data_IF_592395955789
#
_entry.id   IF_592395955789
#
_cell.length_a   1.000
_cell.length_b   1.000
_cell.length_c   1.000
_cell.angle_alpha   90.00
_cell.angle_beta   90.00
_cell.angle_gamma   90.00
#
_symmetry.space_group_name_H-M   'P 1'
#
loop_
_entity.id
_entity.type
_entity.pdbx_description
1 polymer ?
#
# COMPACT_ATOMS: atom_id res chain seq x y z
N UNK A 1 9.37 13.16 11.24
CA UNK A 1 9.96 14.26 10.48
C UNK A 1 8.70 14.94 10.30
N UNK A 2 8.60 16.57 10.81
CA UNK A 2 7.15 16.92 10.11
C UNK A 2 7.22 17.90 8.90
N UNK A 3 6.88 17.59 8.30
CA UNK A 3 6.39 18.35 6.76
C UNK A 3 5.63 19.64 6.89
N UNK A 4 6.56 20.52 6.84
CA UNK A 4 5.84 21.94 6.64
C UNK A 4 5.06 22.16 5.60
N UNK A 5 3.73 22.43 5.17
CA UNK A 5 3.45 22.95 3.81
C UNK A 5 2.97 24.54 4.12
N UNK A 6 3.33 25.37 3.61
CA UNK A 6 2.40 26.60 3.54
C UNK A 6 1.69 27.01 2.70
N UNK A 7 0.25 27.60 2.37
CA UNK A 7 -0.72 28.12 1.75
C UNK A 7 -0.53 29.30 1.56
N UNK A 8 -0.63 29.41 0.37
CA UNK A 8 -1.00 31.22 -0.18
C UNK A 8 -1.87 31.35 -1.32
N UNK A 9 -2.61 32.62 -1.44
CA UNK A 9 -3.55 32.62 -2.36
C UNK A 9 -2.48 33.81 -3.33
N UNK A 10 -2.13 33.96 -4.42
CA UNK A 10 -2.23 34.69 -5.27
C UNK A 10 -3.90 35.36 -5.89
N UNK A 11 -3.92 36.33 -5.14
CA UNK A 11 -5.06 37.48 -5.70
C UNK A 11 -4.99 38.20 -7.57
N UNK A 12 -3.95 38.39 -7.68
CA UNK A 12 -3.47 38.24 -9.40
C UNK A 12 -3.03 37.61 -10.27
N UNK A 13 -2.83 36.30 -10.08
CA UNK A 13 -2.71 35.26 -10.67
C UNK A 13 -3.31 34.21 -11.11
N UNK A 14 -3.23 33.16 -11.69
CA UNK A 14 -4.01 31.91 -11.37
C UNK A 14 -3.27 31.09 -10.34
N UNK A 15 -4.47 30.87 -9.55
CA UNK A 15 -4.17 29.53 -8.66
C UNK A 15 -4.16 28.10 -8.97
N UNK A 16 -3.68 27.28 -8.66
CA UNK A 16 -3.44 25.95 -9.01
C UNK A 16 -5.11 25.07 -8.70
N UNK A 17 -6.13 24.83 -9.25
CA UNK A 17 -6.96 24.31 -9.11
C UNK A 17 -7.43 22.85 -9.83
N UNK A 18 -8.01 22.30 -9.15
CA UNK A 18 -8.85 21.00 -9.64
C UNK A 18 -9.68 21.39 -10.67
N UNK A 19 -9.87 21.44 -11.87
CA UNK A 19 -10.70 21.23 -12.92
C UNK A 19 -12.34 20.89 -12.98
N UNK A 20 -13.21 21.95 -12.35
CA UNK A 20 -14.91 20.91 -12.79
C UNK A 20 -14.87 20.17 -14.24
N UNK A 21 -15.15 18.59 -13.75
CA UNK A 21 -15.49 18.06 -14.85
C UNK A 21 -16.76 17.64 -14.68
N UNK A 22 -17.48 17.31 -15.77
CA UNK A 22 -18.89 17.26 -16.27
C UNK A 22 -18.34 15.31 -15.38
N UNK A 23 -19.64 14.69 -14.88
CA UNK A 23 -19.59 12.94 -14.98
C UNK A 23 -21.27 12.92 -15.71
N UNK A 24 -20.77 12.40 -17.31
CA UNK A 24 -21.76 12.37 -17.72
C UNK A 24 -21.97 10.24 -17.83
N UNK A 25 -22.65 10.10 -16.79
CA UNK A 25 -23.36 8.71 -16.20
C UNK A 25 -24.41 8.57 -17.37
N UNK A 26 -25.39 9.27 -17.53
CA UNK A 26 -26.55 9.59 -18.46
C UNK A 26 -25.98 8.82 -19.90
N UNK A 27 -26.85 8.12 -20.17
CA UNK A 27 -26.11 7.95 -21.93
C UNK A 27 -24.48 7.39 -21.71
N UNK A 28 -23.84 6.49 -20.86
CA UNK A 28 -23.06 6.06 -20.16
C UNK A 28 -22.79 4.64 -21.27
N UNK A 29 -21.88 3.97 -22.22
CA UNK A 29 -22.22 3.40 -22.56
C UNK A 29 -20.77 2.20 -22.52
N UNK A 30 -19.81 2.65 -21.52
CA UNK A 30 -18.77 1.98 -20.89
C UNK A 30 -19.17 1.15 -20.23
N UNK A 31 -18.48 -0.23 -19.91
CA UNK A 31 -18.50 -1.58 -18.96
C UNK A 31 -18.47 -0.68 -17.97
N UNK A 32 -19.01 -1.21 -16.67
CA UNK A 32 -18.36 -1.02 -15.30
C UNK A 32 -16.71 -1.63 -15.01
N UNK A 33 -15.51 -1.13 -14.69
CA UNK A 33 -14.35 -1.71 -13.99
C UNK A 33 -15.00 -2.66 -13.32
N UNK A 34 -14.39 -3.80 -13.37
CA UNK A 34 -14.64 -5.44 -12.74
C UNK A 34 -13.82 -4.73 -11.44
N UNK A 35 -12.79 -4.43 -11.25
CA UNK A 35 -11.34 -4.41 -10.33
C UNK A 35 -10.64 -3.28 -10.17
N UNK A 36 -9.68 -2.65 -9.11
CA UNK A 36 -8.37 -1.73 -9.63
C UNK A 36 -7.43 -2.56 -8.74
N UNK A 37 -6.23 -2.29 -9.06
CA UNK A 37 -5.18 -2.80 -8.01
C UNK A 37 -5.40 -2.30 -6.93
N UNK A 38 -5.63 -2.22 -5.70
CA UNK A 38 -5.34 -2.31 -4.58
C UNK A 38 -4.47 -2.23 -3.68
N UNK A 39 -3.86 -1.38 -3.30
CA UNK A 39 -2.25 -1.41 -2.70
C UNK A 39 -3.19 -1.14 -1.06
N UNK A 40 -2.36 -2.01 -0.11
CA UNK A 40 -3.06 -1.66 1.63
C UNK A 40 -1.28 -1.82 1.62
N UNK A 41 -1.27 -0.59 2.72
CA UNK A 41 0.29 -0.62 3.01
C UNK A 41 0.15 -0.72 4.98
N UNK A 42 1.04 -1.42 5.49
CA UNK A 42 1.33 -1.18 6.62
C UNK A 42 2.72 -0.83 7.55
N UNK A 43 3.01 0.52 7.58
CA UNK A 43 3.41 1.33 8.60
C UNK A 43 3.92 1.01 10.03
N UNK A 44 5.21 0.85 10.75
CA UNK A 44 5.22 0.85 12.08
C UNK A 44 6.28 2.03 12.62
N UNK A 45 5.62 1.97 14.06
CA UNK A 45 6.52 3.67 14.39
C UNK A 45 6.81 3.48 15.95
N UNK A 46 6.76 2.48 15.88
CA UNK A 46 7.11 1.10 17.87
C UNK A 46 8.05 1.78 18.21
N UNK A 47 9.17 2.19 17.48
CA UNK A 47 11.08 2.62 17.88
C UNK A 47 11.54 3.22 16.77
N UNK A 48 12.34 4.19 17.06
CA UNK A 48 13.14 4.76 16.03
C UNK A 48 14.51 3.51 15.86
N UNK A 49 14.66 2.89 14.72
CA UNK A 49 15.92 2.32 14.33
C UNK A 49 17.38 2.95 14.71
N UNK A 50 18.20 2.78 15.18
CA UNK A 50 19.42 3.44 14.98
C UNK A 50 20.46 3.39 13.55
N UNK A 51 19.57 2.26 12.76
CA UNK A 51 20.65 1.83 11.68
C UNK A 51 21.45 0.87 11.44
N UNK A 52 22.73 1.31 10.64
CA UNK A 52 23.96 0.16 10.63
C UNK A 52 24.98 0.73 12.12
N UNK A 53 25.58 -0.26 12.63
CA UNK A 53 26.08 -0.41 13.61
C UNK A 53 27.65 -0.59 13.15
N UNK A 54 28.84 0.14 13.29
CA UNK A 54 30.41 -0.19 13.40
C UNK A 54 30.57 -1.01 14.73
N UNK A 55 31.29 -2.32 14.42
CA UNK A 55 31.27 -2.70 15.88
C UNK A 55 32.93 -2.92 16.29
N UNK A 56 33.16 -1.85 17.64
CA UNK A 56 34.57 -1.43 18.00
C UNK A 56 35.01 -1.85 19.47
N UNK A 57 34.59 -3.18 19.87
CA UNK A 57 34.07 -3.83 21.67
C UNK A 57 33.02 -2.96 21.64
N UNK A 58 32.24 -2.31 20.86
CA UNK A 58 30.80 -1.85 21.19
C UNK A 58 29.91 -1.41 20.14
N UNK A 59 28.83 -1.50 20.27
CA UNK A 59 28.12 -0.72 18.73
C UNK A 59 28.43 0.93 19.05
N UNK A 60 28.90 1.21 17.88
CA UNK A 60 29.02 2.60 17.37
C UNK A 60 28.23 3.04 16.25
N UNK A 61 27.53 4.00 16.43
CA UNK A 61 26.48 4.50 15.38
C UNK A 61 26.96 5.68 14.44
N UNK A 62 26.87 6.00 13.38
CA UNK A 62 27.08 7.36 12.85
C UNK A 62 26.59 8.62 13.33
N UNK A 63 27.39 10.05 13.24
CA UNK A 63 26.59 11.19 13.81
C UNK A 63 25.83 11.43 12.72
N UNK A 64 25.72 11.22 11.45
CA UNK A 64 24.65 11.53 10.07
C UNK A 64 23.70 10.34 9.96
N UNK A 65 23.06 10.19 8.98
CA UNK A 65 21.91 9.11 8.98
C UNK A 65 22.35 7.91 8.31
N UNK A 66 22.06 6.93 8.87
CA UNK A 66 22.55 5.34 8.70
C UNK A 66 21.69 4.55 7.99
N UNK A 67 22.58 3.58 7.14
CA UNK A 67 20.95 2.92 6.48
C UNK A 67 20.55 1.98 7.61
N UNK A 68 18.96 2.14 7.38
CA UNK A 68 18.12 1.27 8.28
C UNK A 68 18.13 2.51 8.95
N UNK A 69 18.18 3.28 9.90
CA UNK A 69 17.86 4.12 10.25
C UNK A 69 16.41 5.29 9.93
N UNK A 70 15.37 4.84 11.17
CA UNK A 70 14.22 5.51 11.12
C UNK A 70 13.41 4.66 11.71
N UNK A 71 11.45 4.90 11.36
CA UNK A 71 10.97 4.34 12.20
C UNK A 71 10.41 2.71 12.07
N UNK A 72 10.55 2.16 12.72
CA UNK A 72 9.96 0.24 12.78
C UNK A 72 9.13 -0.41 14.02
N UNK A 73 8.85 -1.19 13.16
CA UNK A 73 8.20 -2.30 14.43
C UNK A 73 9.09 -2.64 15.84
N UNK A 74 8.91 -2.87 16.80
CA UNK A 74 9.55 -3.09 17.98
C UNK A 74 10.32 -4.56 17.73
N UNK A 75 11.83 -4.59 18.07
CA UNK A 75 12.62 -6.02 17.40
C UNK A 75 11.92 -7.33 17.81
N UNK A 76 11.84 -8.08 16.73
CA UNK A 76 11.38 -8.86 16.71
C UNK A 76 12.35 -10.29 16.56
N UNK A 77 12.24 -11.13 17.97
CA UNK A 77 12.81 -12.36 17.81
C UNK A 77 12.78 -13.17 17.03
N UNK A 78 13.75 -14.58 17.06
CA UNK A 78 13.55 -15.77 15.81
C UNK A 78 12.32 -16.63 16.63
N UNK A 79 12.15 -17.02 17.68
CA UNK A 79 10.80 -17.79 18.13
C UNK A 79 9.57 -16.98 17.58
N UNK A 80 9.35 -15.81 17.18
CA UNK A 80 8.41 -15.30 17.45
C UNK A 80 7.52 -14.50 16.20
N UNK A 81 8.07 -13.82 15.12
CA UNK A 81 8.08 -13.13 14.31
C UNK A 81 6.42 -12.12 14.41
N UNK A 82 6.96 -11.55 12.89
CA UNK A 82 5.74 -10.63 13.31
C UNK A 82 4.43 -10.80 12.37
N UNK A 83 3.57 -10.47 13.16
CA UNK A 83 2.18 -11.12 12.41
C UNK A 83 1.33 -10.23 12.10
N UNK A 84 0.30 -9.83 11.30
CA UNK A 84 -0.38 -8.87 11.11
C UNK A 84 -1.42 -9.01 9.99
N UNK A 85 -2.76 -9.03 10.49
CA UNK A 85 -3.90 -9.59 9.46
C UNK A 85 -4.41 -8.07 9.01
N UNK A 86 -4.65 -8.57 7.51
CA UNK A 86 -5.48 -6.74 6.87
C UNK A 86 -6.47 -7.56 6.46
N UNK A 87 -7.55 -6.93 7.15
CA UNK A 87 -9.21 -7.35 6.72
C UNK A 87 -9.69 -6.57 5.90
N UNK A 88 -10.71 -6.79 5.25
CA UNK A 88 -11.75 -6.04 4.23
C UNK A 88 -10.93 -5.94 2.96
N UNK A 89 -10.38 -7.15 2.27
CA UNK A 89 -9.27 -6.77 1.10
C UNK A 89 -10.40 -6.80 -0.11
N UNK A 90 -11.49 -7.34 0.05
CA UNK A 90 -12.87 -7.00 -1.35
C UNK A 90 -12.01 -7.88 -2.64
N UNK A 91 -11.32 -8.96 -2.58
CA UNK A 91 -10.40 -9.43 -3.55
C UNK A 91 -11.52 -9.61 -4.70
N UNK A 92 -10.95 -9.58 -5.76
CA UNK A 92 -11.47 -9.87 -6.91
C UNK A 92 -11.08 -11.46 -7.58
N UNK A 93 -11.74 -12.11 -7.52
CA UNK A 93 -11.56 -13.49 -7.84
C UNK A 93 -11.46 -14.11 -9.27
N UNK A 94 -11.90 -13.08 -9.82
CA UNK A 94 -11.91 -13.15 -11.45
C UNK A 94 -10.56 -12.67 -11.93
N UNK A 95 -9.77 -12.14 -11.28
CA UNK A 95 -8.66 -11.17 -11.04
C UNK A 95 -7.67 -11.96 -12.03
N UNK A 96 -6.86 -10.90 -12.62
CA UNK A 96 -5.53 -11.93 -13.80
C UNK A 96 -4.76 -12.63 -12.26
N UNK A 97 -4.64 -14.09 -13.04
CA UNK A 97 -4.22 -14.72 -12.35
C UNK A 97 -2.82 -14.91 -11.50
N UNK A 98 -1.76 -13.83 -11.63
CA UNK A 98 -0.15 -13.55 -11.52
C UNK A 98 -0.23 -12.39 -11.47
N UNK A 99 -0.88 -11.68 -10.37
CA UNK A 99 -0.97 -10.01 -10.00
C UNK A 99 -0.80 -9.49 -8.88
N UNK A 100 -0.35 -10.46 -8.09
CA UNK A 100 -0.43 -9.95 -6.31
C UNK A 100 1.21 -9.86 -6.53
N UNK A 101 1.64 -8.16 -6.30
CA UNK A 101 3.05 -8.23 -5.44
C UNK A 101 2.90 -7.64 -3.93
N UNK A 102 4.17 -7.96 -3.67
CA UNK A 102 4.12 -8.07 -2.09
C UNK A 102 5.78 -7.06 -2.06
N UNK A 103 5.79 -6.21 -1.10
CA UNK A 103 7.01 -5.54 -1.20
C UNK A 103 7.06 -5.58 0.75
N UNK A 104 8.71 -5.63 0.99
CA UNK A 104 8.90 -5.54 2.77
C UNK A 104 10.27 -4.05 2.74
N UNK A 105 9.90 -3.75 4.24
CA UNK A 105 11.32 -2.93 3.96
C UNK A 105 12.03 -3.41 5.90
N UNK A 106 12.97 -3.96 6.11
CA UNK A 106 13.24 -4.76 7.15
C UNK A 106 14.90 -4.54 7.69
N UNK A 107 15.33 -4.41 8.83
CA UNK A 107 16.68 -4.23 9.11
C UNK A 107 16.94 -4.81 10.26
N UNK A 108 18.33 -5.90 10.11
CA UNK A 108 18.68 -6.70 10.74
C UNK A 108 19.36 -5.58 12.75
N UNK A 109 19.16 -6.08 13.24
CA UNK A 109 19.69 -5.36 14.68
C UNK A 109 20.15 -5.59 15.80
N UNK A 110 21.38 -6.97 15.03
CA UNK A 110 22.03 -7.83 16.13
C UNK A 110 23.57 -8.04 14.88
N UNK A 111 24.68 -8.73 15.53
CA UNK A 111 25.75 -9.44 14.79
C UNK A 111 25.71 -10.95 14.39
N UNK A 112 24.34 -10.85 13.92
CA UNK A 112 23.97 -12.49 13.42
C UNK A 112 24.00 -12.45 11.83
N UNK A 113 24.38 -13.89 11.19
CA UNK A 113 23.74 -14.22 9.62
C UNK A 113 22.64 -14.59 9.86
N UNK A 114 21.19 -13.97 9.24
CA UNK A 114 20.00 -14.22 8.83
C UNK A 114 19.70 -14.38 7.54
N UNK A 115 18.55 -14.83 7.08
CA UNK A 115 17.59 -14.14 5.89
C UNK A 115 16.26 -13.80 6.24
N UNK A 116 15.62 -13.02 5.77
CA UNK A 116 14.38 -12.16 5.87
C UNK A 116 13.56 -13.70 5.43
N UNK A 117 12.44 -13.84 6.28
CA UNK A 117 11.61 -15.04 5.46
C UNK A 117 10.09 -13.87 5.66
N UNK A 118 9.56 -14.04 4.79
CA UNK A 118 7.72 -13.46 4.44
C UNK A 118 7.10 -14.63 3.95
N UNK A 119 5.53 -14.65 4.89
CA UNK A 119 4.62 -15.32 4.47
C UNK A 119 3.45 -14.52 4.16
N UNK A 120 2.68 -15.14 3.48
CA UNK A 120 1.32 -14.82 2.98
C UNK A 120 0.32 -16.24 3.15
N UNK A 121 -0.85 -15.17 4.14
CA UNK A 121 -1.68 -16.90 4.52
C UNK A 121 -0.78 -18.34 5.04
N UNK A 122 0.16 -18.25 5.32
CA UNK A 122 1.01 -19.07 5.89
C UNK A 122 2.32 -19.89 4.67
N UNK A 123 1.64 -19.14 3.57
CA UNK A 123 2.81 -19.74 2.24
C UNK A 123 4.02 -18.66 2.27
N UNK A 124 5.14 -19.31 2.52
CA UNK A 124 6.49 -18.59 1.68
C UNK A 124 6.44 -17.67 0.77
N UNK A 125 6.70 -16.38 0.94
CA UNK A 125 6.72 -15.26 -0.53
C UNK A 125 8.20 -15.10 -0.57
N UNK A 126 8.51 -14.96 -2.12
CA UNK A 126 10.23 -14.40 -2.52
C UNK A 126 11.14 -15.99 -1.99
N UNK A 127 12.21 -16.02 -3.10
CA UNK A 127 13.81 -17.27 -2.55
C UNK A 127 14.25 -16.63 -1.12
N UNK A 128 15.37 -16.80 -1.36
CA UNK A 128 16.57 -16.39 -0.17
C UNK A 128 16.68 -15.02 -0.19
N UNK A 129 16.25 -14.22 1.25
CA UNK A 129 16.58 -12.94 0.58
C UNK A 129 17.70 -12.87 2.25
N UNK A 130 19.03 -12.23 1.96
CA UNK A 130 20.45 -12.82 3.15
C UNK A 130 19.99 -11.14 3.79
N UNK A 131 19.87 -11.42 5.37
CA UNK A 131 20.15 -9.97 5.39
C UNK A 131 20.97 -9.98 7.14
N UNK A 132 22.09 -10.00 6.70
CA UNK A 132 23.07 -9.98 7.53
C UNK A 132 23.10 -8.86 8.51
N UNK A 133 23.69 -8.94 9.79
CA UNK A 133 24.22 -8.26 10.61
C UNK A 133 23.06 -6.85 10.84
N UNK A 134 23.55 -5.65 10.52
CA UNK A 134 22.73 -4.45 10.48
C UNK A 134 22.07 -4.05 9.32
N UNK A 135 21.96 -4.92 7.97
CA UNK A 135 21.85 -4.67 6.36
C UNK A 135 20.28 -4.23 6.50
N UNK A 136 19.82 -3.31 6.38
CA UNK A 136 18.70 -2.86 4.94
C UNK A 136 18.50 -3.81 4.00
N UNK A 137 17.49 -4.89 4.43
CA UNK A 137 16.60 -5.48 3.34
C UNK A 137 15.27 -4.53 2.60
N UNK A 138 15.20 -4.22 1.47
CA UNK A 138 14.46 -3.58 0.99
C UNK A 138 14.07 -4.94 -0.71
N UNK A 139 12.77 -5.60 -0.35
CA UNK A 139 12.64 -6.38 -1.69
C UNK A 139 10.85 -6.29 -1.87
N UNK A 140 10.84 -6.37 -3.56
CA UNK A 140 9.33 -6.63 -4.10
C UNK A 140 9.53 -7.71 -4.94
N UNK A 141 8.45 -8.44 -4.58
CA UNK A 141 8.32 -10.01 -5.32
C UNK A 141 6.54 -9.46 -5.81
N UNK A 142 7.34 -9.52 -6.96
CA UNK A 142 5.82 -9.57 -7.86
C UNK A 142 5.75 -10.97 -8.48
N UNK A 143 4.39 -10.76 -8.97
CA UNK A 143 4.07 -12.08 -9.69
C UNK A 143 3.25 -13.32 -9.08
N UNK A 144 3.05 -12.99 -7.91
CA UNK A 144 2.91 -14.09 -7.32
C UNK A 144 1.28 -14.11 -7.32
N UNK A 145 0.87 -15.85 -7.20
CA UNK A 145 -0.30 -16.05 -7.56
C UNK A 145 -1.65 -15.22 -7.31
N UNK A 146 -2.69 -15.28 -7.52
CA UNK A 146 -4.02 -14.51 -6.78
C UNK A 146 -4.36 -16.11 -5.93
N UNK A 147 -4.06 -16.78 -5.84
CA UNK A 147 -4.32 -18.36 -4.97
C UNK A 147 -3.75 -17.98 -3.92
N UNK A 148 -2.77 -16.99 -3.39
CA UNK A 148 -2.00 -17.00 -2.34
C UNK A 148 -2.58 -16.05 -1.71
N UNK A 149 -3.61 -15.65 -2.13
CA UNK A 149 -4.87 -14.65 -1.17
C UNK A 149 -6.22 -16.19 -0.97
N UNK A 150 -5.72 -17.00 0.13
CA UNK A 150 -6.80 -17.77 0.06
C UNK A 150 -8.18 -17.78 0.69
N UNK A 151 -8.04 -16.40 1.34
CA UNK A 151 -9.52 -15.88 2.49
C UNK A 151 -9.75 -14.61 0.86
N UNK A 152 -11.13 -15.13 0.82
CA UNK A 152 -12.16 -13.44 0.46
C UNK A 152 -11.97 -12.09 1.27
N UNK A 153 -12.04 -12.06 2.53
CA UNK A 153 -11.82 -11.55 3.35
C UNK A 153 -10.87 -10.51 4.42
N UNK A 154 -9.70 -11.63 4.05
CA UNK A 154 -8.50 -10.86 4.59
C UNK A 154 -7.49 -11.39 4.38
N UNK A 155 -5.95 -11.19 4.69
CA UNK A 155 -4.35 -11.10 4.23
C UNK A 155 -3.70 -11.23 5.37
N UNK A 156 -3.67 -12.31 5.82
CA UNK A 156 -2.58 -13.01 7.17
C UNK A 156 -1.18 -12.41 6.58
N UNK A 157 -0.34 -11.57 6.90
CA UNK A 157 1.52 -11.81 6.73
C UNK A 157 2.04 -12.28 7.97
N UNK A 158 2.98 -13.08 8.13
CA UNK A 158 4.27 -12.79 8.54
C UNK A 158 5.61 -12.67 8.27
N UNK A 159 6.36 -11.99 9.52
CA UNK A 159 7.73 -11.79 8.86
C UNK A 159 8.76 -11.91 9.55
N UNK A 160 9.33 -13.01 9.92
CA UNK A 160 10.48 -13.06 10.53
C UNK A 160 12.31 -13.34 9.93
N UNK A 161 13.03 -13.35 11.10
CA UNK A 161 14.50 -13.87 10.49
C UNK A 161 14.49 -14.99 10.97
N UNK A 162 15.22 -15.90 9.61
CA UNK A 162 15.33 -17.56 9.85
C UNK A 162 16.34 -17.92 11.21
N UNK A 163 17.07 -17.13 12.07
CA UNK A 163 18.52 -17.15 12.84
C UNK A 163 17.84 -18.21 13.96
N UNK A 164 18.90 -18.75 14.12
CA UNK A 164 18.61 -20.05 15.40
C UNK A 164 19.22 -19.53 16.75
N UNK A 165 19.77 -18.30 16.48
CA UNK A 165 20.24 -17.54 17.60
C UNK A 165 19.57 -16.49 18.06
N UNK A 166 19.30 -16.74 19.46
CA UNK A 166 18.21 -16.81 20.55
C UNK A 166 18.53 -14.96 20.40
N UNK A 167 19.83 -14.65 20.27
CA UNK A 167 20.24 -13.15 20.56
C UNK A 167 20.19 -11.92 19.43
N UNK A 168 19.17 -12.97 18.20
CA UNK A 168 19.32 -12.35 16.70
C UNK A 168 17.86 -11.30 16.90
N UNK A 169 18.16 -10.51 16.36
CA UNK A 169 17.00 -9.50 15.92
C UNK A 169 16.81 -8.97 14.69
N UNK A 170 15.41 -8.72 14.23
CA UNK A 170 15.22 -7.72 13.03
C UNK A 170 14.05 -6.81 13.58
N UNK A 171 13.83 -5.98 12.64
CA UNK A 171 12.78 -4.76 13.01
C UNK A 171 12.28 -4.30 11.28
N UNK A 172 10.72 -4.20 11.51
CA UNK A 172 10.41 -3.76 9.78
C UNK A 172 10.00 -2.56 10.33
N UNK A 173 9.94 -2.02 8.52
CA UNK A 173 9.77 -0.10 9.05
C UNK A 173 8.20 -0.39 7.66
N UNK A 174 7.98 -1.25 7.26
CA UNK A 174 6.82 -1.13 6.17
C UNK A 174 6.80 -2.69 5.30
N UNK A 175 5.54 -2.77 5.27
CA UNK A 175 5.21 -3.94 4.21
C UNK A 175 3.79 -3.35 3.23
N UNK A 176 4.08 -3.97 2.15
CA UNK A 176 2.67 -3.74 1.10
C UNK A 176 2.37 -4.86 0.50
N UNK A 177 1.33 -4.99 0.75
CA UNK A 177 0.22 -6.03 -0.60
C UNK A 177 -0.70 -5.59 -1.34
N UNK A 178 -0.27 -5.22 -2.76
CA UNK A 178 -0.89 -5.17 -4.04
C UNK A 178 -1.71 -6.23 -4.81
N UNK A 179 -3.26 -5.96 -5.06
CA UNK A 179 -3.99 -7.16 -5.67
C UNK A 179 -5.03 -6.78 -6.22
N UNK A 180 -5.82 -7.20 -7.27
CA UNK A 180 -6.94 -6.81 -7.52
C UNK A 180 -8.22 -7.24 -6.48
N UNK A 181 -8.90 -5.99 -6.50
CA UNK A 181 -10.04 -5.18 -5.35
C UNK A 181 -11.20 -5.33 -6.34
N UNK A 182 -12.46 -5.46 -5.55
CA UNK A 182 -13.58 -5.08 -6.38
C UNK A 182 -13.56 -3.65 -5.78
N UNK A 183 -14.56 -2.37 -6.40
CA UNK A 183 -15.15 -1.20 -5.88
C UNK A 183 -15.95 -0.59 -4.70
N UNK A 184 -15.68 -1.77 -4.34
CA UNK A 184 -16.53 -2.01 -2.77
C UNK A 184 -15.55 -1.00 -1.58
N UNK A 185 -15.64 -0.14 -0.70
CA UNK A 185 -15.17 1.19 0.24
C UNK A 185 -15.18 0.52 1.34
N UNK A 186 -15.86 -0.55 1.72
CA UNK A 186 -16.38 -0.90 3.34
C UNK A 186 -16.54 0.13 4.51
N UNK A 187 -17.56 1.01 3.43
CA UNK A 187 -18.36 2.38 4.33
C UNK A 187 -17.28 3.00 5.03
N UNK A 188 -16.15 3.38 4.45
CA UNK A 188 -15.10 4.57 3.96
C UNK A 188 -15.77 5.90 3.91
N UNK A 189 -15.39 6.83 4.29
CA UNK A 189 -15.64 8.07 4.11
C UNK A 189 -14.86 9.11 3.12
N UNK A 190 -13.51 8.38 2.87
CA UNK A 190 -12.22 9.01 2.00
C UNK A 190 -11.84 7.76 1.71
N UNK A 191 -11.51 7.34 0.21
CA UNK A 191 -10.77 6.46 -0.46
C UNK A 191 -9.67 6.60 -1.70
N UNK A 192 -8.13 6.20 -1.56
CA UNK A 192 -7.86 6.48 -2.08
C UNK A 192 -7.47 4.80 -3.13
N UNK A 193 -7.12 5.06 -4.34
CA UNK A 193 -6.84 4.11 -5.68
C UNK A 193 -6.34 4.43 -6.72
N UNK A 194 -5.61 3.50 -7.41
CA UNK A 194 -5.42 3.66 -8.40
C UNK A 194 -5.94 2.99 -9.74
N UNK A 195 -6.04 3.19 -10.82
CA UNK A 195 -6.52 3.17 -12.01
C UNK A 195 -5.69 2.72 -12.98
N UNK A 196 -5.70 1.70 -14.04
CA UNK A 196 -4.98 1.42 -15.13
C UNK A 196 -5.50 2.56 -16.00
N UNK A 197 -4.51 3.37 -17.05
CA UNK A 197 -5.44 4.02 -18.09
C UNK A 197 -6.06 2.94 -19.04
N UNK A 198 -6.80 3.94 -19.97
CA UNK A 198 -7.54 3.24 -20.82
C UNK A 198 -7.96 4.35 -21.72
N UNK A 199 -8.01 3.90 -22.97
CA UNK A 199 -8.20 4.64 -24.30
C UNK A 199 -9.47 5.14 -24.18
N UNK A 200 -10.42 4.76 -23.81
CA UNK A 200 -11.83 4.44 -24.07
C UNK A 200 -12.32 5.53 -22.82
N UNK A 201 -11.67 5.31 -21.79
CA UNK A 201 -12.14 5.78 -20.35
C UNK A 201 -12.82 4.79 -19.75
N UNK A 202 -12.94 5.05 -17.92
CA UNK A 202 -12.57 4.09 -17.21
C UNK A 202 -14.79 4.68 -16.78
N UNK A 203 -16.03 3.18 -16.50
CA UNK A 203 -16.57 3.35 -15.99
C UNK A 203 -16.96 2.82 -14.53
N UNK A 204 -16.80 4.17 -13.52
CA UNK A 204 -16.69 3.07 -12.21
C UNK A 204 -18.28 3.08 -10.99
N UNK A 205 -18.08 2.09 -10.72
CA UNK A 205 -19.47 1.27 -9.74
C UNK A 205 -18.92 1.45 -8.91
N UNK A 206 -19.01 2.58 -7.14
CA UNK A 206 -18.49 2.35 -6.20
C UNK A 206 -19.75 1.98 -5.22
N UNK A 207 -18.78 0.48 -4.29
CA UNK A 207 -20.37 0.51 -3.55
C UNK A 207 -19.86 0.52 -2.34
N UNK A 208 -20.40 0.73 -1.14
CA UNK A 208 -20.59 0.90 0.10
C UNK A 208 -19.32 1.86 0.43
N UNK A 209 -19.46 2.91 -0.09
CA UNK A 209 -18.86 4.50 0.27
C UNK A 209 -20.05 4.96 0.87
N UNK A 210 -19.46 5.64 2.07
CA UNK A 210 -19.85 6.35 3.15
C UNK A 210 -20.16 8.07 2.87
N UNK A 211 -20.98 8.38 1.90
CA UNK A 211 -21.19 9.53 0.99
C UNK A 211 -21.86 10.12 2.61
N UNK A 212 -22.64 9.84 3.76
CA UNK A 212 -23.51 10.47 4.26
C UNK A 212 -24.61 10.86 3.44
N UNK A 213 -24.94 10.93 2.28
CA UNK A 213 -26.00 11.39 1.41
C UNK A 213 -26.04 12.14 0.48
N UNK A 214 -24.98 12.59 0.41
CA UNK A 214 -23.81 13.68 -0.17
C UNK A 214 -23.20 13.28 -1.32
N UNK A 215 -22.97 14.00 -2.54
CA UNK A 215 -22.15 13.39 -3.21
C UNK A 215 -21.13 13.90 -3.10
N UNK A 216 -20.16 12.78 -3.38
CA UNK A 216 -18.51 12.88 -2.81
C UNK A 216 -17.92 13.43 -4.30
N UNK A 217 -16.66 14.01 -4.18
CA UNK A 217 -16.09 14.41 -5.03
C UNK A 217 -14.80 13.09 -5.47
N UNK A 218 -14.68 13.33 -6.56
CA UNK A 218 -13.32 12.36 -6.72
C UNK A 218 -12.63 13.28 -7.56
N UNK A 219 -11.61 12.84 -6.74
CA UNK A 219 -10.26 13.74 -7.30
C UNK A 219 -9.20 13.20 -8.46
N UNK A 220 -9.19 13.83 -9.42
CA UNK A 220 -8.07 13.01 -10.34
C UNK A 220 -6.89 13.41 -10.19
N UNK A 221 -5.73 13.06 -9.32
CA UNK A 221 -5.04 13.78 -9.67
C UNK A 221 -3.66 13.89 -10.55
N UNK A 222 -3.96 13.14 -11.44
CA UNK A 222 -3.13 13.18 -12.42
C UNK A 222 -3.63 14.18 -13.96
N UNK A 223 -5.25 13.91 -14.26
CA UNK A 223 -5.48 14.61 -14.77
C UNK A 223 -6.16 16.34 -14.62
N UNK A 224 -5.52 16.48 -12.90
CA UNK A 224 -5.97 17.63 -12.48
C UNK A 224 -7.59 18.01 -12.61
N UNK A 225 -8.63 17.04 -12.26
CA UNK A 225 -9.83 17.32 -12.23
C UNK A 225 -10.48 16.37 -11.21
N UNK A 226 -11.63 17.41 -11.10
CA UNK A 226 -12.31 17.13 -9.70
C UNK A 226 -14.17 16.70 -10.45
N UNK A 227 -14.22 15.95 -10.25
CA UNK A 227 -15.60 15.03 -10.49
C UNK A 227 -16.41 14.75 -9.57
N UNK A 228 -17.99 15.17 -9.36
CA UNK A 228 -19.11 15.56 -8.62
C UNK A 228 -19.45 13.44 -8.91
N UNK A 229 -19.53 12.64 -8.26
CA UNK A 229 -20.21 11.09 -8.03
C UNK A 229 -21.91 11.66 -8.40
N UNK A 230 -22.30 10.57 -9.14
CA UNK A 230 -23.61 10.27 -9.28
C UNK A 230 -23.81 9.07 -7.83
N UNK A 231 -24.98 9.18 -7.26
CA UNK A 231 -25.55 9.03 -6.22
C UNK A 231 -27.07 8.60 -6.84
N UNK A 232 -28.07 9.10 -8.14
CA UNK A 232 -28.86 8.50 -8.24
C UNK A 232 -29.40 7.14 -8.00
N UNK A 233 -28.26 6.29 -8.32
CA UNK A 233 -28.49 4.79 -7.80
C UNK A 233 -28.46 4.62 -6.36
N UNK A 234 -29.50 4.05 -5.89
CA UNK A 234 -28.94 3.84 -4.90
C UNK A 234 -28.21 2.45 -3.93
N UNK A 235 -27.22 3.01 -3.16
CA UNK A 235 -26.33 2.21 -2.68
C UNK A 235 -24.94 1.85 -3.66
N UNK A 236 -25.26 2.92 -4.15
CA UNK A 236 -23.55 3.36 -5.47
C UNK A 236 -23.30 5.15 -5.81
N UNK A 237 -21.71 4.71 -5.83
CA UNK A 237 -21.69 6.33 -6.83
C UNK A 237 -20.72 5.68 -7.99
N UNK A 238 -21.20 6.90 -8.79
CA UNK A 238 -20.71 6.20 -10.11
C UNK A 238 -20.21 7.53 -10.88
N UNK A 239 -18.92 7.32 -11.35
CA UNK A 239 -18.12 8.15 -12.66
C UNK A 239 -18.15 7.76 -13.45
N UNK A 240 -17.95 8.45 -14.61
CA UNK A 240 -17.34 8.51 -15.93
C UNK A 240 -16.19 8.98 -16.21
N UNK A 241 -15.07 8.30 -16.08
CA UNK A 241 -13.98 9.30 -16.37
C UNK A 241 -13.23 9.44 -17.96
N UNK A 242 -13.24 10.37 -18.03
CA UNK A 242 -12.27 10.35 -19.55
C UNK A 242 -11.43 9.43 -19.95
N UNK A 243 -11.24 9.27 -21.36
CA UNK A 243 -9.85 9.14 -22.25
C UNK A 243 -8.64 9.43 -21.55
N UNK A 244 -7.78 8.54 -21.50
CA UNK A 244 -6.56 8.57 -20.66
C UNK A 244 -5.38 8.32 -21.13
N UNK A 245 -4.16 8.25 -21.27
CA UNK A 245 -2.91 8.02 -21.89
C UNK A 245 -1.73 8.19 -20.99
N UNK A 246 -1.49 8.52 -20.26
CA UNK A 246 -0.43 8.94 -19.16
C UNK A 246 -0.37 7.56 -18.00
N UNK A 247 1.06 7.31 -18.32
CA UNK A 247 1.57 6.13 -18.17
C UNK A 247 2.49 6.57 -16.79
#
# INVERSE_FOLDING_TARGET
>A
DTATYFLTVNTVGSNLRYLATANPTAGNVLPAEPYFMRRIEQHYKSQINKGYAAVIGEYVYSASYDIGEGWTSDNIVPCCGLSKVLDNINKYTAGPQNNVTFTVTAVGNALNPRELVCKIQGTQVGGLMPMPYFNLRKDTIRNLPLSILNSPSFIGVNINGNSTLATDRIAVSCFSVTYPATFNFNNEKNFYFELKDNTLGNYLVITNFNSNGVAPILYDYNGGKRILGDISVAGQVRFVLAPSTDT
#
